data_IF_043787113564
#
_entry.id   IF_043787113564
#
_cell.length_a   1.000
_cell.length_b   1.000
_cell.length_c   1.000
_cell.angle_alpha   90.00
_cell.angle_beta   90.00
_cell.angle_gamma   90.00
#
_symmetry.space_group_name_H-M   'P 1'
#
loop_
_entity.id
_entity.type
_entity.pdbx_description
1 polymer ?
#
# COMPACT_ATOMS: atom_id res chain seq x y z
N UNK A 1 11.87 19.27 -3.36
CA UNK A 1 11.64 18.22 -4.37
C UNK A 1 10.44 18.28 -4.68
N UNK A 2 10.16 18.42 -6.04
CA UNK A 2 9.04 18.73 -6.94
C UNK A 2 8.40 17.44 -7.53
N UNK A 3 7.07 16.98 -7.39
CA UNK A 3 6.69 16.22 -8.11
C UNK A 3 7.05 15.84 -9.77
N UNK A 4 7.21 14.85 -10.84
CA UNK A 4 6.98 14.53 -11.54
C UNK A 4 5.75 14.75 -12.24
N UNK A 5 5.45 15.04 -13.35
CA UNK A 5 4.03 14.63 -13.86
C UNK A 5 3.99 13.30 -14.53
N UNK A 6 2.41 13.43 -14.55
CA UNK A 6 1.72 12.16 -15.39
C UNK A 6 1.95 11.55 -16.78
N UNK A 7 1.95 10.84 -17.33
CA UNK A 7 1.90 10.51 -18.98
C UNK A 7 0.70 11.73 -19.70
N UNK A 8 -0.64 11.76 -19.32
CA UNK A 8 -1.01 12.75 -20.00
C UNK A 8 -0.75 13.97 -19.63
N UNK A 9 -0.53 14.20 -18.49
CA UNK A 9 -0.24 15.77 -18.14
C UNK A 9 1.24 16.04 -18.71
N UNK A 10 2.06 15.48 -19.11
CA UNK A 10 2.85 15.76 -20.25
C UNK A 10 2.41 15.72 -21.66
N UNK A 11 1.63 14.81 -22.23
CA UNK A 11 1.06 14.66 -23.69
C UNK A 11 0.18 15.96 -23.44
N UNK A 12 -0.62 16.54 -23.04
CA UNK A 12 -1.48 17.61 -22.86
C UNK A 12 -0.12 19.00 -22.60
N UNK A 13 0.72 19.45 -21.93
CA UNK A 13 1.77 20.03 -21.90
C UNK A 13 2.30 19.81 -23.65
N UNK A 14 2.87 18.55 -23.79
CA UNK A 14 3.36 18.73 -25.39
C UNK A 14 2.55 19.43 -26.39
N UNK A 15 1.38 19.20 -26.28
CA UNK A 15 0.39 19.91 -27.51
C UNK A 15 0.12 21.25 -26.92
N UNK A 16 -0.03 21.83 -26.04
CA UNK A 16 0.33 23.17 -25.33
C UNK A 16 1.34 23.90 -26.16
N UNK A 17 2.58 23.46 -26.23
CA UNK A 17 3.32 23.60 -26.62
C UNK A 17 3.64 23.97 -28.53
N UNK A 18 3.41 22.83 -28.93
CA UNK A 18 3.39 22.89 -30.42
C UNK A 18 1.64 24.02 -30.50
N UNK A 19 0.78 24.22 -29.86
CA UNK A 19 0.49 25.07 -29.69
C UNK A 19 0.20 26.69 -30.24
N UNK A 20 1.16 26.76 -29.32
CA UNK A 20 1.79 28.40 -28.51
C UNK A 20 2.82 28.39 -30.02
N UNK A 21 4.04 27.45 -30.37
CA UNK A 21 4.37 27.50 -31.49
C UNK A 21 3.87 27.80 -32.49
N UNK A 22 2.47 27.01 -32.96
CA UNK A 22 1.89 27.51 -33.86
C UNK A 22 1.24 29.02 -34.03
N UNK A 23 0.85 29.46 -33.32
CA UNK A 23 0.42 30.66 -32.83
C UNK A 23 1.66 31.80 -32.69
N UNK A 24 3.19 31.46 -32.77
CA UNK A 24 4.01 32.61 -32.85
C UNK A 24 4.23 32.22 -34.30
N UNK A 25 4.52 30.97 -35.22
CA UNK A 25 4.19 31.53 -36.39
C UNK A 25 3.18 32.10 -36.98
N UNK A 26 1.93 32.71 -36.51
CA UNK A 26 1.05 33.16 -37.13
C UNK A 26 0.99 34.48 -37.40
N UNK A 27 1.22 35.33 -38.06
CA UNK A 27 1.83 36.70 -38.12
C UNK A 27 0.24 37.97 -37.69
N UNK A 28 -1.14 36.99 -37.49
CA UNK A 28 -2.20 38.12 -37.07
C UNK A 28 -2.15 37.83 -35.50
N UNK A 29 -1.43 37.24 -34.83
CA UNK A 29 -1.59 37.22 -33.03
C UNK A 29 -0.59 38.57 -32.73
N UNK A 30 -1.94 39.49 -31.90
CA UNK A 30 -1.13 40.67 -32.05
C UNK A 30 -0.47 40.46 -30.22
N UNK A 31 -0.65 39.50 -29.64
CA UNK A 31 0.12 39.40 -28.16
C UNK A 31 1.44 37.97 -27.86
N UNK A 32 2.25 38.24 -28.74
CA UNK A 32 3.17 37.48 -28.94
C UNK A 32 4.35 37.43 -27.68
N UNK A 33 4.36 38.24 -27.00
CA UNK A 33 5.55 38.69 -25.95
C UNK A 33 4.31 37.62 -24.60
N UNK A 34 2.98 37.69 -24.95
CA UNK A 34 2.66 36.69 -23.57
C UNK A 34 1.94 35.53 -23.92
N UNK A 35 2.56 34.84 -25.60
CA UNK A 35 2.76 33.54 -25.72
C UNK A 35 4.13 33.47 -25.63
N UNK A 36 5.31 34.11 -26.45
CA UNK A 36 6.39 33.86 -25.76
C UNK A 36 6.52 33.36 -23.70
N UNK A 37 6.28 33.92 -23.50
CA UNK A 37 6.50 33.61 -21.44
C UNK A 37 5.53 32.24 -21.50
N UNK A 38 4.29 32.33 -22.41
CA UNK A 38 3.66 30.66 -21.95
C UNK A 38 4.19 29.55 -22.45
N UNK A 39 4.80 29.55 -23.94
CA UNK A 39 6.08 28.73 -24.50
C UNK A 39 7.08 28.35 -23.13
N UNK A 40 8.07 29.27 -22.86
CA UNK A 40 9.36 29.35 -21.96
C UNK A 40 8.58 28.54 -20.70
N UNK A 41 7.51 28.65 -20.09
CA UNK A 41 6.99 28.13 -18.95
C UNK A 41 7.00 26.81 -19.20
N UNK A 42 6.39 26.32 -20.10
CA UNK A 42 5.57 24.79 -20.72
C UNK A 42 6.81 24.46 -20.77
N UNK A 43 8.20 25.00 -21.50
CA UNK A 43 9.28 24.18 -22.20
C UNK A 43 10.36 24.30 -20.54
N UNK A 44 9.98 24.83 -20.12
CA UNK A 44 10.66 24.93 -18.35
C UNK A 44 9.75 23.67 -17.48
N UNK A 45 8.74 23.62 -17.31
CA UNK A 45 8.00 22.71 -17.07
C UNK A 45 8.35 21.13 -17.59
N UNK A 46 8.04 20.92 -18.54
CA UNK A 46 8.51 19.69 -19.12
C UNK A 46 10.24 19.21 -19.50
N UNK A 47 10.91 20.35 -19.23
CA UNK A 47 12.14 20.14 -18.91
C UNK A 47 12.92 19.61 -17.36
N UNK A 48 11.86 20.24 -16.22
CA UNK A 48 12.39 19.96 -15.02
C UNK A 48 11.42 18.93 -14.18
N UNK A 49 10.24 18.83 -14.75
CA UNK A 49 9.08 17.97 -14.01
C UNK A 49 9.06 16.43 -14.84
N UNK A 50 9.28 16.34 -16.39
CA UNK A 50 9.58 14.99 -16.45
C UNK A 50 10.14 14.12 -16.42
N UNK A 51 9.89 12.92 -15.94
CA UNK A 51 10.60 11.63 -15.72
C UNK A 51 11.45 11.35 -16.63
N UNK A 52 13.26 11.10 -15.95
CA UNK A 52 13.84 10.52 -16.73
C UNK A 52 13.45 9.54 -17.34
N UNK A 53 14.04 9.13 -18.85
CA UNK A 53 14.69 8.06 -19.55
C UNK A 53 15.57 7.38 -19.35
N UNK A 54 15.38 5.81 -18.17
CA UNK A 54 15.98 5.32 -17.47
C UNK A 54 16.37 4.02 -18.17
N UNK A 55 17.66 3.13 -18.23
CA UNK A 55 17.39 1.72 -19.02
C UNK A 55 18.48 1.04 -17.87
N UNK A 56 17.99 0.03 -18.10
CA UNK A 56 19.10 -0.99 -17.59
C UNK A 56 19.77 -0.78 -15.61
N UNK A 57 20.44 -1.06 -15.31
CA UNK A 57 21.27 -0.97 -13.87
C UNK A 57 20.60 0.40 -13.23
N UNK A 58 20.13 1.43 -13.72
CA UNK A 58 19.81 2.89 -13.00
C UNK A 58 18.15 2.23 -12.83
N UNK A 59 17.70 1.76 -13.76
CA UNK A 59 16.54 1.39 -13.45
C UNK A 59 16.19 0.48 -12.35
N UNK A 60 16.83 -0.59 -12.33
CA UNK A 60 16.93 -1.57 -10.95
C UNK A 60 17.47 -0.60 -9.76
N UNK A 61 17.89 0.33 -9.89
CA UNK A 61 18.26 1.20 -8.87
C UNK A 61 16.88 1.76 -7.76
N UNK A 62 16.25 2.37 -9.23
CA UNK A 62 14.96 2.73 -8.88
C UNK A 62 13.87 1.96 -8.23
N UNK A 63 13.84 0.82 -8.90
CA UNK A 63 12.77 -0.36 -8.58
C UNK A 63 12.73 -0.96 -6.98
N UNK A 64 14.87 -0.71 -6.40
CA UNK A 64 15.16 -1.18 -5.18
C UNK A 64 14.99 -0.03 -4.41
N UNK A 65 14.73 1.59 -4.85
CA UNK A 65 14.78 2.46 -3.79
C UNK A 65 13.10 2.43 -3.64
N UNK A 66 12.08 2.80 -5.10
CA UNK A 66 10.36 2.31 -4.44
C UNK A 66 10.27 1.77 -3.62
N UNK A 67 10.64 0.34 -3.80
CA UNK A 67 10.86 -0.92 -2.37
C UNK A 67 10.94 -0.90 -1.01
N UNK A 68 12.71 0.26 -0.82
CA UNK A 68 12.30 1.01 0.42
C UNK A 68 11.89 1.59 1.08
N UNK A 69 11.32 2.84 0.18
CA UNK A 69 10.83 3.78 0.68
C UNK A 69 9.41 3.31 0.69
N UNK A 70 8.31 2.47 -0.41
CA UNK A 70 7.43 2.09 0.65
C UNK A 70 7.30 0.89 1.96
N UNK A 71 8.62 0.17 2.10
CA UNK A 71 8.91 -0.49 3.15
C UNK A 71 9.12 0.22 4.43
N UNK A 72 9.60 1.14 3.99
CA UNK A 72 9.27 2.83 5.36
C UNK A 72 8.03 3.67 6.07
N UNK A 73 7.88 3.66 4.69
CA UNK A 73 6.52 4.67 4.38
C UNK A 73 4.99 4.03 5.34
N UNK A 74 5.05 2.71 4.33
CA UNK A 74 3.70 1.99 4.86
C UNK A 74 3.50 1.76 5.95
N UNK A 75 4.34 0.82 6.84
CA UNK A 75 3.95 0.73 8.38
C UNK A 75 3.97 1.77 8.94
N UNK A 76 3.87 3.10 8.95
CA UNK A 76 3.79 4.21 9.74
C UNK A 76 2.28 4.63 9.52
N UNK A 77 1.76 4.22 8.00
CA UNK A 77 0.37 5.07 7.99
C UNK A 77 -0.99 4.51 8.60
N UNK A 78 -1.84 5.27 9.12
CA UNK A 78 -2.78 5.29 9.84
C UNK A 78 -3.84 3.42 8.50
N UNK A 79 -4.28 2.79 9.33
CA UNK A 79 -4.85 1.44 8.78
C UNK A 79 -5.94 2.36 8.09
N UNK A 80 -6.87 1.60 7.10
CA UNK A 80 -8.14 1.64 6.48
C UNK A 80 -9.02 1.97 7.82
N UNK A 81 -9.13 0.92 8.62
CA UNK A 81 -10.44 0.53 9.22
C UNK A 81 -10.18 1.77 10.20
N UNK A 82 -8.82 2.54 10.70
CA UNK A 82 -8.73 3.66 11.87
C UNK A 82 -9.07 4.97 11.19
N UNK A 83 -8.68 4.95 9.78
CA UNK A 83 -9.28 6.30 8.89
C UNK A 83 -10.69 6.24 8.88
N UNK A 84 -11.51 4.98 8.58
CA UNK A 84 -12.98 5.20 8.67
C UNK A 84 -13.60 5.24 9.97
N UNK A 85 -13.17 4.49 10.95
CA UNK A 85 -13.58 4.46 12.73
C UNK A 85 -13.21 5.70 13.35
N UNK A 86 -12.36 6.39 12.72
CA UNK A 86 -11.39 8.06 13.62
C UNK A 86 -11.14 7.66 15.00
N UNK A 87 -10.80 7.00 15.46
CA UNK A 87 -10.51 7.10 16.67
C UNK A 87 -9.79 7.93 17.45
N UNK A 88 -9.93 8.36 18.62
CA UNK A 88 -9.31 9.36 19.43
C UNK A 88 -7.71 9.73 18.87
N UNK A 89 -7.80 10.91 18.51
CA UNK A 89 -6.36 10.70 18.13
C UNK A 89 -5.75 10.66 16.67
N UNK A 90 -6.53 9.64 16.22
CA UNK A 90 -6.48 9.37 14.68
C UNK A 90 -5.77 10.17 13.99
N UNK A 91 -6.66 11.63 13.61
CA UNK A 91 -6.53 12.50 12.87
C UNK A 91 -5.25 13.27 13.51
N UNK A 92 -4.73 13.06 14.38
CA UNK A 92 -3.78 13.98 14.67
C UNK A 92 -2.53 13.02 14.70
N UNK A 93 -2.13 12.07 14.09
CA UNK A 93 -1.41 10.91 14.16
C UNK A 93 -1.38 10.87 12.46
N UNK A 94 -1.82 10.70 11.61
CA UNK A 94 -2.08 11.04 10.44
C UNK A 94 -1.68 12.56 9.70
N UNK A 95 -2.27 13.57 10.44
CA UNK A 95 -1.70 15.03 10.30
C UNK A 95 0.35 14.69 10.41
N UNK A 96 0.84 14.39 11.67
CA UNK A 96 2.18 13.97 11.87
C UNK A 96 2.83 13.19 10.97
N UNK A 97 1.64 12.01 10.79
CA UNK A 97 2.53 11.35 9.64
C UNK A 97 2.42 12.04 8.31
N UNK A 98 1.95 12.36 7.62
CA UNK A 98 2.22 12.95 5.97
C UNK A 98 3.07 14.09 6.72
N UNK A 99 3.03 15.17 7.76
CA UNK A 99 4.28 15.97 7.72
C UNK A 99 5.30 15.34 7.65
N UNK A 100 5.73 14.71 8.26
CA UNK A 100 7.06 13.41 8.38
C UNK A 100 7.32 13.14 7.17
N UNK A 101 6.19 12.50 6.53
CA UNK A 101 6.74 11.52 5.67
C UNK A 101 6.65 11.81 3.87
N UNK A 102 5.68 13.61 3.98
CA UNK A 102 5.37 13.95 2.90
C UNK A 102 6.62 13.65 2.00
N UNK A 103 7.93 14.47 2.15
CA UNK A 103 9.50 14.36 0.89
C UNK A 103 9.38 12.78 0.55
N UNK A 104 9.63 11.81 1.74
CA UNK A 104 9.97 10.44 0.91
C UNK A 104 8.19 9.97 0.47
N UNK A 105 7.24 10.62 0.21
CA UNK A 105 6.08 10.10 -0.40
C UNK A 105 6.14 10.96 -1.86
N UNK A 106 7.14 12.04 -1.74
CA UNK A 106 6.67 12.57 -3.56
C UNK A 106 8.12 11.70 -4.02
N UNK A 107 9.09 11.02 -3.08
CA UNK A 107 10.15 10.84 -4.02
C UNK A 107 9.52 9.46 -4.19
N UNK A 108 9.19 8.47 -3.64
CA UNK A 108 8.38 7.12 -4.13
C UNK A 108 7.62 7.61 -5.24
N UNK A 109 6.68 8.39 -5.21
CA UNK A 109 5.67 8.80 -6.53
C UNK A 109 6.82 8.99 -7.75
N UNK A 110 7.74 9.76 -7.95
CA UNK A 110 8.75 10.06 -8.49
C UNK A 110 9.30 9.11 -9.36
N UNK A 111 9.80 8.29 -8.18
CA UNK A 111 10.16 6.54 -8.33
C UNK A 111 9.54 5.63 -9.20
N UNK A 112 8.02 5.93 -8.69
CA UNK A 112 6.73 4.86 -9.60
C UNK A 112 6.64 5.77 -10.94
N UNK A 113 6.66 6.71 -11.34
CA UNK A 113 6.21 7.93 -12.55
C UNK A 113 7.70 7.67 -13.45
N UNK A 114 8.87 7.38 -12.86
CA UNK A 114 9.90 6.85 -13.75
C UNK A 114 9.65 5.75 -14.16
N UNK A 115 9.38 4.23 -13.07
CA UNK A 115 9.31 2.89 -13.64
C UNK A 115 8.09 3.06 -14.69
N UNK A 116 6.91 3.43 -14.60
CA UNK A 116 5.91 3.50 -15.33
C UNK A 116 5.65 4.60 -16.00
N UNK A 117 7.06 5.36 -16.44
CA UNK A 117 7.06 6.97 -17.47
C UNK A 117 5.67 6.72 -19.05
N UNK A 118 5.12 5.30 -19.56
CA UNK A 118 4.26 5.48 -20.90
C UNK A 118 3.09 5.10 -19.96
N UNK A 119 2.58 4.78 -18.88
CA UNK A 119 1.60 4.37 -18.08
C UNK A 119 0.43 5.68 -17.98
N UNK A 120 -1.01 5.79 -18.29
CA UNK A 120 -1.74 6.67 -18.18
C UNK A 120 -2.66 6.43 -16.86
N UNK A 121 -2.53 5.39 -16.38
CA UNK A 121 -3.34 5.00 -15.13
C UNK A 121 -2.70 6.00 -13.93
N UNK A 122 -3.51 6.60 -13.33
CA UNK A 122 -3.78 7.34 -12.02
C UNK A 122 -3.24 6.93 -10.89
N UNK A 123 -3.38 5.23 -10.47
CA UNK A 123 -3.03 4.57 -9.75
C UNK A 123 -2.00 4.24 -9.84
N UNK A 124 -1.00 4.57 -10.61
CA UNK A 124 -0.14 3.74 -10.26
C UNK A 124 1.17 4.74 -10.12
N UNK A 125 0.93 6.01 -9.15
CA UNK A 125 1.20 6.71 -7.94
C UNK A 125 0.89 6.37 -7.17
N UNK A 126 -0.21 6.37 -6.36
CA UNK A 126 -1.19 6.21 -5.52
C UNK A 126 -0.91 5.22 -4.27
N UNK A 127 -0.37 5.92 -3.39
CA UNK A 127 0.51 5.29 -2.27
C UNK A 127 -0.41 4.58 -1.06
N UNK A 128 -1.92 5.17 -1.60
CA UNK A 128 -3.17 4.68 -0.60
C UNK A 128 -3.47 3.25 -1.40
N UNK A 129 -3.33 2.65 -2.46
CA UNK A 129 -3.32 1.10 -2.94
C UNK A 129 -3.19 0.01 -1.73
N UNK A 130 -1.97 1.17 -1.16
CA UNK A 130 -0.56 -0.02 -0.28
C UNK A 130 -1.07 0.43 1.15
N UNK A 131 -2.29 1.26 1.12
CA UNK A 131 -2.51 1.53 3.06
C UNK A 131 -2.66 0.07 3.46
N UNK A 132 -2.31 -0.50 5.07
CA UNK A 132 -2.86 -1.43 5.56
C UNK A 132 -4.37 -1.16 5.69
N UNK A 133 -5.10 -2.51 5.87
CA UNK A 133 -6.60 -2.87 5.96
C UNK A 133 -6.94 -2.59 6.92
N UNK A 134 -6.29 -3.90 7.82
CA UNK A 134 -6.54 -3.83 9.31
C UNK A 134 -6.03 -3.10 10.24
N UNK A 135 -6.21 -2.39 11.02
CA UNK A 135 -5.99 -1.62 12.37
C UNK A 135 -5.12 -2.82 13.45
N UNK A 136 -4.01 -2.41 13.78
CA UNK A 136 -3.29 -2.99 14.97
C UNK A 136 -4.03 -2.71 16.48
N UNK A 137 -5.05 -2.17 16.47
CA UNK A 137 -5.22 -0.95 17.89
C UNK A 137 -6.67 -1.46 17.83
N UNK A 138 -7.27 -1.47 19.22
CA UNK A 138 -8.98 -1.96 19.04
C UNK A 138 -9.41 -0.55 18.70
N UNK A 139 -10.18 -0.29 17.83
CA UNK A 139 -11.01 0.58 17.18
C UNK A 139 -12.71 0.07 17.16
N UNK A 140 -12.53 -0.76 18.28
CA UNK A 140 -14.33 -0.57 18.40
C UNK A 140 -14.59 0.45 18.80
N UNK A 141 -16.11 0.57 18.37
CA UNK A 141 -16.95 1.65 19.42
C UNK A 141 -16.12 3.36 18.70
N UNK A 142 -15.41 3.92 18.03
CA UNK A 142 -15.41 4.94 17.45
C UNK A 142 -15.88 5.90 16.18
N UNK A 143 -15.94 7.23 16.41
CA UNK A 143 -16.77 8.58 15.83
C UNK A 143 -17.71 8.10 14.91
N UNK A 144 -18.60 7.10 14.63
CA UNK A 144 -19.82 6.56 14.92
C UNK A 144 -19.83 5.68 15.37
N UNK A 145 -20.65 5.70 16.75
CA UNK A 145 -21.39 4.86 17.71
C UNK A 145 -22.29 3.73 16.92
N UNK A 146 -21.57 2.54 16.93
CA UNK A 146 -21.97 1.65 15.83
C UNK A 146 -23.25 0.56 16.90
N UNK A 147 -24.36 1.49 16.36
CA UNK A 147 -25.50 0.77 16.18
C UNK A 147 -25.11 -0.01 15.33
N UNK A 148 -24.48 -1.89 16.10
CA UNK A 148 -24.75 -2.59 15.57
C UNK A 148 -25.81 -2.62 14.38
N UNK A 149 -25.41 -2.55 13.47
CA UNK A 149 -26.41 -2.34 12.16
C UNK A 149 -26.66 -3.62 11.74
N UNK A 150 -27.27 -4.59 12.67
CA UNK A 150 -27.96 -6.00 12.16
C UNK A 150 -29.00 -5.78 10.91
N UNK A 151 -28.01 -5.77 10.26
CA UNK A 151 -28.15 -5.98 8.74
C UNK A 151 -29.18 -7.43 8.30
N UNK A 152 -30.44 -7.70 8.06
CA UNK A 152 -31.86 -6.70 7.96
C UNK A 152 -31.97 -6.31 9.32
N UNK A 153 -32.32 -4.79 9.64
CA UNK A 153 -32.43 -4.36 10.32
C UNK A 153 -34.34 -4.72 10.26
N UNK A 154 -34.79 -4.65 11.78
CA UNK A 154 -36.68 -4.75 12.36
C UNK A 154 -37.11 -4.06 11.36
N UNK A 155 -36.95 -2.74 11.36
CA UNK A 155 -37.57 -2.01 9.85
C UNK A 155 -37.75 -2.23 8.96
N UNK A 156 -36.45 -2.80 8.00
CA UNK A 156 -35.81 -3.37 6.89
C UNK A 156 -36.74 -4.30 6.63
N UNK A 157 -36.86 -5.63 7.57
CA UNK A 157 -37.76 -6.82 7.40
C UNK A 157 -38.91 -6.42 7.61
N UNK A 158 -39.79 -5.97 8.39
CA UNK A 158 -41.02 -5.37 8.30
C UNK A 158 -41.31 -4.61 6.62
N UNK A 159 -40.90 -4.11 6.08
CA UNK A 159 -40.80 -3.80 4.58
C UNK A 159 -41.20 -4.86 3.56
N UNK A 160 -40.59 -6.44 4.18
CA UNK A 160 -40.42 -7.05 3.36
C UNK A 160 -40.88 -8.50 3.95
N UNK A 161 -42.31 -8.40 4.03
CA UNK A 161 -42.99 -9.52 4.80
C UNK A 161 -42.75 -10.95 4.26
N UNK A 162 -42.56 -11.34 2.54
CA UNK A 162 -42.65 -12.15 2.02
C UNK A 162 -41.33 -13.00 2.15
N UNK A 163 -40.27 -11.93 2.51
CA UNK A 163 -39.05 -12.58 2.52
C UNK A 163 -38.87 -13.00 4.37
N UNK A 164 -38.32 -14.99 4.64
CA UNK A 164 -38.50 -15.46 5.31
C UNK A 164 -36.51 -15.03 6.05
N UNK A 165 -36.94 -13.90 6.53
CA UNK A 165 -35.36 -13.52 7.07
C UNK A 165 -34.98 -14.49 8.73
N UNK A 166 -35.84 -15.84 8.79
CA UNK A 166 -34.75 -16.11 10.06
C UNK A 166 -34.34 -17.47 9.11
N UNK A 167 -33.99 -17.46 8.03
CA UNK A 167 -32.93 -18.27 8.52
C UNK A 167 -31.90 -17.79 7.32
N UNK A 168 -30.91 -16.81 8.44
CA UNK A 168 -29.84 -16.48 7.88
C UNK A 168 -28.75 -17.84 8.55
N UNK A 169 -29.07 -18.35 9.57
CA UNK A 169 -28.32 -19.30 9.63
C UNK A 169 -28.64 -20.86 9.20
N UNK A 170 -28.26 -20.57 8.23
CA UNK A 170 -28.15 -22.21 7.56
C UNK A 170 -27.36 -23.00 8.21
N UNK A 171 -27.55 -24.03 9.17
CA UNK A 171 -26.73 -24.85 10.29
C UNK A 171 -25.49 -25.66 9.13
N UNK A 172 -25.22 -25.81 8.18
CA UNK A 172 -24.52 -26.01 7.10
C UNK A 172 -23.07 -25.10 6.95
N UNK A 173 -23.52 -23.81 7.53
CA UNK A 173 -22.31 -22.81 7.62
C UNK A 173 -21.84 -22.96 8.57
N UNK A 174 -22.43 -22.96 10.04
CA UNK A 174 -21.96 -23.38 11.02
C UNK A 174 -21.16 -24.56 11.15
N UNK A 175 -21.64 -25.63 10.67
CA UNK A 175 -20.77 -26.66 11.02
C UNK A 175 -19.69 -26.86 10.22
N UNK A 176 -19.86 -26.20 8.77
CA UNK A 176 -18.41 -26.06 8.39
C UNK A 176 -17.27 -25.40 8.83
N UNK A 177 -17.85 -24.09 9.27
CA UNK A 177 -17.40 -22.75 10.36
C UNK A 177 -16.08 -23.45 11.03
N UNK A 178 -16.84 -25.23 12.23
CA UNK A 178 -16.63 -25.44 13.51
C UNK A 178 -15.23 -26.66 12.69
N UNK A 179 -16.18 -27.33 11.51
CA UNK A 179 -15.50 -27.98 11.37
C UNK A 179 -13.57 -27.80 10.75
N UNK A 180 -13.52 -27.10 9.74
CA UNK A 180 -12.59 -26.03 9.69
C UNK A 180 -11.62 -25.55 10.70
N UNK A 181 -12.55 -25.06 11.67
CA UNK A 181 -11.62 -24.63 12.81
C UNK A 181 -10.69 -25.78 13.60
N UNK A 182 -11.54 -26.69 13.70
CA UNK A 182 -11.11 -28.07 14.24
C UNK A 182 -10.20 -28.70 13.58
N UNK A 183 -10.12 -28.87 12.34
CA UNK A 183 -8.92 -29.14 11.04
C UNK A 183 -7.90 -28.08 11.43
N UNK A 184 -8.16 -27.01 11.77
CA UNK A 184 -6.93 -25.91 11.64
C UNK A 184 -6.27 -26.07 13.07
N UNK A 185 -6.88 -26.66 13.80
CA UNK A 185 -6.60 -26.67 15.25
C UNK A 185 -5.79 -27.65 15.69
N UNK A 186 -5.98 -29.06 14.93
CA UNK A 186 -5.32 -30.40 14.67
C UNK A 186 -4.08 -30.36 13.91
N UNK A 187 -3.89 -29.13 12.60
CA UNK A 187 -3.01 -29.29 11.77
C UNK A 187 -2.23 -28.44 12.75
N UNK A 188 -1.99 -27.70 13.63
CA UNK A 188 -1.27 -26.68 14.35
C UNK A 188 -1.01 -27.29 15.43
N UNK A 189 -1.38 -28.16 15.87
CA UNK A 189 -1.02 -29.04 17.09
C UNK A 189 -0.46 -30.41 16.66
N UNK A 190 -0.23 -30.59 14.94
CA UNK A 190 0.59 -31.77 14.81
C UNK A 190 1.74 -30.93 14.23
N UNK A 191 1.59 -29.73 13.37
CA UNK A 191 3.01 -28.48 13.14
C UNK A 191 3.74 -28.41 14.39
N UNK A 192 3.03 -28.71 15.82
CA UNK A 192 3.48 -27.68 17.13
C UNK A 192 4.56 -29.31 17.56
N UNK A 193 3.98 -30.50 16.99
CA UNK A 193 4.67 -31.85 18.03
C UNK A 193 5.42 -31.78 16.81
N UNK A 194 5.65 -32.06 15.20
CA UNK A 194 6.83 -32.02 14.53
C UNK A 194 7.64 -31.18 14.99
N UNK A 195 7.91 -29.67 15.56
CA UNK A 195 8.68 -28.92 15.96
C UNK A 195 9.04 -29.25 17.16
N UNK A 196 9.14 -30.13 18.24
CA UNK A 196 9.04 -30.59 19.51
C UNK A 196 10.14 -31.63 19.17
N UNK A 197 9.73 -32.58 18.18
CA UNK A 197 10.14 -33.75 17.30
C UNK A 197 12.26 -33.01 17.19
N UNK A 198 11.91 -32.40 15.90
CA UNK A 198 13.11 -31.46 15.64
C UNK A 198 14.03 -30.91 16.72
N UNK A 199 13.28 -30.05 17.63
CA UNK A 199 14.18 -29.49 18.42
C UNK A 199 14.51 -30.91 19.73
N UNK A 200 13.79 -32.26 20.36
CA UNK A 200 14.38 -32.81 20.51
C UNK A 200 15.83 -33.57 19.94
N UNK A 201 15.51 -33.85 18.63
CA UNK A 201 16.86 -34.29 17.93
C UNK A 201 17.98 -33.24 17.97
N UNK A 202 17.54 -31.99 17.55
CA UNK A 202 18.77 -31.24 18.12
C UNK A 202 19.39 -30.92 19.55
N UNK A 203 18.64 -31.29 20.31
CA UNK A 203 19.35 -31.16 21.95
C UNK A 203 20.31 -33.20 21.75
N UNK A 204 19.59 -33.81 21.30
CA UNK A 204 20.43 -34.83 21.11
C UNK A 204 21.77 -35.12 20.44
N UNK A 205 21.64 -34.27 19.14
CA UNK A 205 22.80 -34.38 18.51
C UNK A 205 23.39 -33.35 19.15
N UNK A 206 23.13 -32.38 19.91
CA UNK A 206 24.34 -31.22 20.82
C UNK A 206 24.94 -32.25 22.09
N UNK A 207 24.15 -32.90 22.55
CA UNK A 207 24.88 -33.70 23.90
C UNK A 207 25.71 -35.09 23.17
N UNK A 208 25.46 -35.27 21.73
CA UNK A 208 26.38 -36.75 21.41
C UNK A 208 27.95 -36.08 21.07
N UNK A 209 27.48 -34.66 20.46
CA UNK A 209 28.43 -33.69 19.74
C UNK A 209 29.77 -33.61 21.30
N UNK A 210 28.86 -33.05 22.12
CA UNK A 210 29.48 -32.77 23.58
C UNK A 210 30.51 -33.71 24.39
N UNK A 211 29.75 -35.14 23.85
CA UNK A 211 29.92 -36.27 24.34
C UNK A 211 31.38 -36.77 23.87
N UNK A 212 31.61 -36.60 22.33
CA UNK A 212 32.85 -36.72 21.29
C UNK A 212 33.73 -35.81 21.78
N UNK A 213 33.23 -34.11 22.21
CA UNK A 213 34.55 -33.71 22.20
C UNK A 213 34.91 -33.27 23.70
N UNK A 214 34.42 -34.71 24.47
CA UNK A 214 35.07 -34.99 25.79
C UNK A 214 35.63 -35.89 26.21
N UNK A 215 35.59 -36.54 25.12
CA UNK A 215 36.71 -37.90 24.84
C UNK A 215 38.62 -37.71 24.45
N UNK A 216 38.51 -36.70 23.82
CA UNK A 216 39.88 -35.98 23.32
C UNK A 216 40.54 -35.14 23.74
N UNK A 217 40.13 -35.09 25.35
CA UNK A 217 40.98 -34.23 26.50
C UNK A 217 41.41 -35.44 27.70
N UNK A 218 41.25 -36.66 27.64
CA UNK A 218 41.85 -37.56 28.29
C UNK A 218 43.00 -38.18 27.69
N UNK A 219 43.52 -38.03 27.03
CA UNK A 219 44.59 -38.21 26.29
C UNK A 219 45.99 -37.48 25.66
N UNK A 220 45.98 -36.70 26.53
CA UNK A 220 47.61 -35.92 26.51
C UNK A 220 47.93 -35.80 27.85
#
# INVERSE_FOLDING_TARGET
MRSYLGYQQRQDLEGDKEYFENQLKNPLVQDKPTVRRNLQRIERDLETQSPPILSGPDLDKVVTREKELREEIVPNMLSQEEMRKAPAGSIGREMAFQKKYKRKIIEWKNCRRTIYRESDDPDVANLECFRPEISRGNVENCLIPGQKFDFPSRRFQENYPTIDWSNHDRPEDQEAETEASKLRRMKLAELRAQMAELEAEEEAEATDSISRLGLEEEEA
#
